data_IF_315627859654
#
_entry.id   IF_315627859654
#
_cell.length_a   1.000
_cell.length_b   1.000
_cell.length_c   1.000
_cell.angle_alpha   90.00
_cell.angle_beta   90.00
_cell.angle_gamma   90.00
#
_symmetry.space_group_name_H-M   'P 1'
#
loop_
_entity.id
_entity.type
_entity.pdbx_description
1 polymer ?
#
# COMPACT_ATOMS: atom_id res chain seq x y z
N UNK A 1 -7.51 -52.41 3.29
CA UNK A 1 -7.63 -52.75 1.62
C UNK A 1 -6.91 -52.07 1.20
N UNK A 2 -6.05 -51.72 0.76
CA UNK A 2 -5.07 -51.64 -0.59
C UNK A 2 -5.36 -50.69 -1.46
N UNK A 3 -4.32 -49.53 -1.59
CA UNK A 3 -3.03 -49.87 -2.47
C UNK A 3 -2.15 -49.70 -1.77
N UNK A 4 -0.80 -50.39 -1.39
CA UNK A 4 0.77 -50.81 -1.37
C UNK A 4 1.05 -50.24 -3.20
N UNK A 5 1.26 -49.14 -3.35
CA UNK A 5 2.68 -48.74 -4.11
C UNK A 5 3.56 -47.93 -3.42
N UNK A 6 4.49 -48.98 -2.66
CA UNK A 6 6.09 -48.56 -1.97
C UNK A 6 6.25 -48.33 -4.00
N UNK A 7 6.88 -46.99 -3.98
CA UNK A 7 7.31 -46.28 -4.81
C UNK A 7 8.94 -46.13 -4.41
N UNK A 8 9.77 -47.16 -5.03
CA UNK A 8 11.12 -47.59 -4.36
C UNK A 8 11.64 -46.33 -4.81
N UNK A 9 11.56 -44.99 -5.42
CA UNK A 9 12.11 -44.20 -5.40
C UNK A 9 12.75 -42.99 -3.81
N UNK A 10 13.63 -42.42 -3.91
CA UNK A 10 14.13 -42.24 -2.62
C UNK A 10 12.97 -40.76 -2.72
N UNK A 11 12.37 -40.97 -1.29
CA UNK A 11 11.60 -39.65 -0.99
C UNK A 11 12.57 -38.48 -0.74
N UNK A 12 12.58 -37.74 -1.95
CA UNK A 12 13.65 -36.82 -1.82
C UNK A 12 11.96 -35.54 -0.94
N UNK A 13 12.77 -34.32 -0.18
CA UNK A 13 12.02 -33.25 -0.23
C UNK A 13 11.58 -32.61 -1.32
N UNK A 14 10.19 -31.95 -1.13
CA UNK A 14 10.21 -31.22 -2.42
C UNK A 14 10.95 -30.38 -2.96
N UNK A 15 11.85 -29.71 -1.73
CA UNK A 15 12.68 -28.57 -2.39
C UNK A 15 14.02 -29.57 -3.13
N UNK A 16 14.10 -30.64 -3.01
CA UNK A 16 15.57 -31.35 -3.62
C UNK A 16 14.90 -31.51 -5.06
N UNK A 17 14.26 -31.50 -5.60
CA UNK A 17 13.16 -31.35 -6.54
C UNK A 17 13.23 -30.21 -7.52
N UNK A 18 13.45 -28.82 -7.01
CA UNK A 18 13.60 -27.43 -7.21
C UNK A 18 12.37 -27.32 -7.61
N UNK A 19 11.36 -27.49 -6.22
CA UNK A 19 9.99 -26.81 -6.16
C UNK A 19 10.19 -26.10 -4.43
N UNK A 20 10.49 -24.87 -4.65
CA UNK A 20 10.27 -23.94 -3.49
C UNK A 20 9.23 -22.74 -3.28
N UNK A 21 9.17 -21.94 -2.23
CA UNK A 21 8.16 -21.27 -2.24
C UNK A 21 8.88 -19.87 -3.03
N UNK A 22 7.83 -19.59 -3.69
CA UNK A 22 8.11 -18.10 -4.06
C UNK A 22 8.65 -16.99 -3.63
N UNK A 23 9.40 -15.84 -3.45
CA UNK A 23 9.36 -14.96 -3.13
C UNK A 23 9.71 -13.73 -3.27
N UNK A 24 9.35 -12.22 -3.53
CA UNK A 24 9.22 -10.88 -3.81
C UNK A 24 10.60 -10.25 -2.88
N UNK A 25 11.35 -9.73 -3.85
CA UNK A 25 12.29 -8.72 -3.07
C UNK A 25 12.90 -7.34 -4.02
N UNK A 26 12.23 -6.01 -2.85
CA UNK A 26 12.62 -4.63 -3.70
C UNK A 26 14.68 -4.41 -3.49
N UNK A 27 15.14 -5.29 -2.92
CA UNK A 27 16.27 -4.86 -2.20
C UNK A 27 17.64 -6.03 -3.40
N UNK A 28 18.18 -5.31 -4.28
CA UNK A 28 19.12 -5.58 -5.56
C UNK A 28 20.67 -6.11 -4.68
N UNK A 29 20.84 -5.84 -3.56
CA UNK A 29 22.00 -5.95 -2.93
C UNK A 29 22.29 -7.17 -2.36
N UNK A 30 20.96 -7.72 -1.29
CA UNK A 30 20.71 -8.81 -0.55
C UNK A 30 18.94 -9.71 -0.91
N UNK A 31 19.49 -10.45 -0.32
CA UNK A 31 18.29 -11.74 -0.10
C UNK A 31 17.73 -12.45 1.40
N UNK A 32 17.09 -12.17 2.14
CA UNK A 32 16.67 -13.06 3.38
C UNK A 32 16.26 -14.18 3.22
N UNK A 33 16.24 -14.99 4.11
CA UNK A 33 15.57 -16.24 4.18
C UNK A 33 15.32 -16.90 5.66
N UNK A 34 14.51 -18.07 5.56
CA UNK A 34 14.78 -19.36 7.33
C UNK A 34 14.22 -20.47 6.21
N UNK A 35 14.53 -20.93 7.11
CA UNK A 35 14.90 -22.25 7.31
C UNK A 35 14.69 -23.11 8.14
N UNK A 36 14.08 -24.39 7.93
CA UNK A 36 14.13 -25.37 9.29
C UNK A 36 15.42 -25.99 9.35
N UNK A 37 15.53 -26.73 10.85
CA UNK A 37 16.98 -26.86 11.22
C UNK A 37 17.14 -28.51 10.63
N UNK A 38 18.74 -28.61 10.32
CA UNK A 38 19.30 -29.87 9.46
C UNK A 38 18.76 -30.96 10.94
N UNK A 39 18.26 -32.26 10.54
CA UNK A 39 18.01 -33.22 11.04
C UNK A 39 19.56 -33.71 12.11
N UNK A 40 20.85 -33.81 11.18
CA UNK A 40 21.69 -33.89 12.22
C UNK A 40 22.68 -32.64 13.29
N UNK A 41 23.15 -32.66 13.48
CA UNK A 41 24.01 -31.53 14.82
C UNK A 41 25.19 -30.59 13.69
N UNK A 42 24.49 -29.50 13.39
CA UNK A 42 25.09 -28.54 12.53
C UNK A 42 25.55 -27.49 13.20
N UNK A 43 27.40 -27.17 13.52
CA UNK A 43 28.25 -26.15 13.92
C UNK A 43 27.97 -24.90 13.55
N UNK A 44 27.79 -24.63 12.17
CA UNK A 44 27.27 -23.72 11.59
C UNK A 44 26.28 -23.70 9.86
N UNK A 45 25.51 -22.72 9.51
CA UNK A 45 24.96 -22.40 8.80
C UNK A 45 25.64 -21.59 7.73
N UNK A 46 25.37 -22.17 6.18
CA UNK A 46 26.03 -20.96 5.14
C UNK A 46 24.61 -20.71 3.98
N UNK A 47 24.60 -19.76 3.66
CA UNK A 47 23.54 -19.36 2.26
C UNK A 47 23.79 -18.98 1.32
N UNK A 48 23.52 -19.21 0.36
CA UNK A 48 24.17 -18.72 -1.17
C UNK A 48 23.06 -18.14 -2.08
N UNK A 49 23.11 -17.65 -2.96
CA UNK A 49 21.74 -17.27 -4.18
C UNK A 49 22.99 -17.68 -5.61
N UNK A 50 21.83 -18.35 -5.96
CA UNK A 50 22.26 -18.88 -7.95
C UNK A 50 21.40 -18.74 -8.81
N UNK A 51 21.86 -18.45 -10.19
CA UNK A 51 20.87 -18.17 -10.94
C UNK A 51 19.63 -19.20 -11.19
N UNK A 52 20.13 -20.72 -10.61
CA UNK A 52 19.19 -21.66 -11.04
C UNK A 52 19.27 -22.69 -10.32
N UNK A 53 18.63 -23.89 -10.05
CA UNK A 53 18.35 -24.52 -8.68
C UNK A 53 20.16 -26.05 -9.10
N UNK A 54 21.06 -26.12 -10.20
CA UNK A 54 22.19 -26.57 -10.26
C UNK A 54 23.16 -26.12 -10.01
N UNK A 55 23.06 -24.64 -10.08
CA UNK A 55 24.09 -23.50 -9.44
C UNK A 55 23.67 -22.56 -8.33
N UNK A 56 23.93 -23.54 -6.77
CA UNK A 56 23.33 -22.37 -5.81
C UNK A 56 24.39 -21.38 -5.31
N UNK A 57 25.67 -21.19 -6.18
CA UNK A 57 26.30 -20.02 -5.90
C UNK A 57 26.65 -19.33 -6.92
N UNK A 58 25.82 -19.49 -8.12
CA UNK A 58 26.63 -18.69 -9.44
C UNK A 58 26.12 -17.07 -9.14
N UNK A 59 25.18 -16.44 -8.47
CA UNK A 59 25.24 -15.39 -8.25
C UNK A 59 26.27 -14.68 -7.43
N UNK A 60 26.43 -15.17 -6.13
CA UNK A 60 27.40 -15.03 -4.93
C UNK A 60 29.22 -15.48 -5.13
N UNK A 61 28.97 -16.68 -6.10
CA UNK A 61 30.54 -17.05 -6.35
C UNK A 61 30.97 -17.73 -4.81
N UNK A 62 30.25 -17.90 -3.46
CA UNK A 62 30.73 -18.36 -2.77
C UNK A 62 29.41 -18.74 -1.15
N UNK A 63 29.71 -19.70 -0.72
CA UNK A 63 28.79 -19.77 0.61
C UNK A 63 29.31 -18.89 1.66
N UNK A 64 28.34 -17.95 2.12
CA UNK A 64 28.23 -17.10 3.48
C UNK A 64 28.02 -17.77 4.89
N UNK A 65 28.91 -17.78 5.71
CA UNK A 65 28.69 -18.64 7.05
C UNK A 65 27.47 -17.70 7.37
N UNK A 66 26.75 -17.94 8.37
CA UNK A 66 25.42 -17.37 9.16
C UNK A 66 25.96 -17.87 11.07
N UNK A 67 26.38 -18.34 11.27
CA UNK A 67 26.05 -19.49 12.44
C UNK A 67 25.29 -20.09 12.87
N UNK A 68 24.43 -20.33 13.63
CA UNK A 68 23.15 -21.38 13.75
C UNK A 68 22.27 -20.72 13.91
N UNK A 69 22.38 -19.44 13.35
CA UNK A 69 20.53 -19.08 13.15
C UNK A 69 19.72 -19.86 12.54
N UNK A 70 18.55 -19.86 12.28
CA UNK A 70 17.75 -20.29 11.26
C UNK A 70 17.21 -19.24 10.12
N UNK A 71 18.27 -18.05 10.38
CA UNK A 71 17.26 -17.10 9.10
C UNK A 71 18.60 -16.39 8.87
N UNK A 72 19.03 -15.44 7.95
CA UNK A 72 19.34 -14.84 7.77
C UNK A 72 19.60 -14.52 6.15
N UNK A 73 20.83 -13.40 5.98
CA UNK A 73 20.84 -12.91 4.35
C UNK A 73 21.83 -12.88 3.67
N UNK A 74 22.02 -13.30 2.52
CA UNK A 74 23.01 -13.34 1.37
C UNK A 74 23.35 -11.82 1.28
N UNK A 75 24.62 -11.21 1.27
CA UNK A 75 24.70 -9.93 1.63
C UNK A 75 25.77 -9.87 0.09
N UNK A 76 26.39 -8.72 -0.23
CA UNK A 76 27.49 -7.88 -1.21
C UNK A 76 27.38 -8.90 -2.32
N UNK A 77 25.58 -9.04 -3.17
CA UNK A 77 25.18 -9.67 -4.25
C UNK A 77 24.69 -8.78 -5.41
N UNK A 78 25.10 -8.47 -6.16
CA UNK A 78 24.25 -7.74 -7.26
C UNK A 78 23.82 -8.31 -8.30
N UNK A 79 21.88 -8.19 -7.96
CA UNK A 79 20.92 -8.40 -8.66
C UNK A 79 19.61 -7.50 -9.32
N UNK A 80 19.05 -7.83 -10.48
CA UNK A 80 18.48 -6.96 -10.95
C UNK A 80 16.94 -7.39 -11.44
N UNK A 81 15.94 -6.09 -12.03
CA UNK A 81 14.72 -6.78 -12.33
C UNK A 81 15.08 -7.78 -13.77
N UNK A 82 13.82 -8.63 -14.16
CA UNK A 82 13.77 -9.39 -15.14
C UNK A 82 12.51 -8.43 -15.86
N UNK A 83 12.28 -9.48 -16.91
CA UNK A 83 11.14 -8.63 -17.98
C UNK A 83 9.65 -9.70 -16.97
N UNK A 84 8.78 -9.59 -16.88
CA UNK A 84 7.55 -10.30 -16.17
C UNK A 84 6.49 -9.74 -17.23
N UNK A 85 5.52 -11.40 -16.75
CA UNK A 85 4.41 -11.08 -17.78
C UNK A 85 3.60 -12.14 -16.75
N UNK A 86 2.44 -12.49 -17.21
CA UNK A 86 1.33 -13.23 -16.75
C UNK A 86 0.69 -14.33 -17.39
N UNK A 87 0.81 -15.70 -17.08
CA UNK A 87 0.10 -16.77 -18.11
C UNK A 87 -1.05 -16.77 -18.54
N UNK A 88 -1.24 -17.17 -19.25
CA UNK A 88 -3.14 -17.03 -20.00
C UNK A 88 -3.57 -18.29 -20.44
N UNK A 89 -2.92 -19.10 -20.72
CA UNK A 89 -3.18 -20.62 -20.71
C UNK A 89 -2.38 -21.78 -20.14
N UNK A 90 -3.11 -22.99 -19.72
CA UNK A 90 -2.68 -23.96 -18.55
C UNK A 90 -1.90 -24.64 -19.57
N UNK A 91 -0.21 -24.79 -18.69
CA UNK A 91 0.47 -26.21 -19.49
C UNK A 91 0.60 -27.15 -18.99
N UNK A 92 0.64 -28.07 -19.30
CA UNK A 92 0.18 -29.62 -18.97
C UNK A 92 1.91 -30.56 -19.59
N UNK A 93 1.57 -31.57 -19.58
CA UNK A 93 2.54 -32.57 -19.42
C UNK A 93 3.26 -32.67 -21.31
N UNK A 94 2.22 -32.31 -21.88
CA UNK A 94 2.18 -32.25 -23.48
C UNK A 94 2.24 -30.87 -24.13
N UNK A 95 2.07 -29.77 -23.41
CA UNK A 95 1.85 -28.58 -24.14
C UNK A 95 3.01 -28.29 -24.92
N UNK A 96 3.08 -27.91 -25.69
CA UNK A 96 4.40 -27.52 -26.69
C UNK A 96 4.17 -25.81 -26.57
N UNK A 97 3.34 -25.10 -26.62
CA UNK A 97 2.96 -23.49 -26.55
C UNK A 97 2.28 -22.84 -25.75
N UNK A 98 2.58 -21.94 -24.97
CA UNK A 98 2.16 -21.19 -24.01
C UNK A 98 1.71 -19.63 -24.33
N UNK A 99 0.44 -19.01 -23.77
CA UNK A 99 0.03 -17.43 -24.08
C UNK A 99 0.07 -17.10 -22.55
N UNK A 100 0.56 -16.00 -22.77
CA UNK A 100 1.24 -14.83 -21.85
C UNK A 100 0.32 -13.28 -21.90
N UNK A 101 0.14 -12.07 -21.03
CA UNK A 101 -0.48 -11.19 -21.44
C UNK A 101 0.46 -9.80 -22.22
N UNK A 102 1.78 -10.53 -22.54
CA UNK A 102 2.81 -9.61 -23.38
C UNK A 102 3.99 -10.74 -23.21
N UNK A 103 4.62 -10.45 -24.25
CA UNK A 103 6.34 -11.20 -24.34
C UNK A 103 6.99 -9.88 -24.45
N UNK A 104 6.70 -8.28 -23.97
CA UNK A 104 7.68 -7.65 -24.70
C UNK A 104 8.63 -7.33 -23.26
N UNK A 105 9.98 -6.99 -24.14
CA UNK A 105 11.30 -7.60 -23.28
C UNK A 105 12.03 -8.90 -23.16
N UNK A 106 11.14 -9.84 -23.42
CA UNK A 106 11.94 -10.90 -23.01
C UNK A 106 12.32 -11.41 -24.62
N UNK A 107 13.43 -12.10 -24.27
CA UNK A 107 14.40 -12.71 -25.48
C UNK A 107 13.23 -13.16 -26.71
N UNK A 108 14.04 -13.30 -28.17
CA UNK A 108 13.43 -14.09 -29.00
C UNK A 108 13.32 -15.68 -28.80
N UNK A 109 14.54 -16.13 -27.90
CA UNK A 109 14.55 -17.72 -27.71
C UNK A 109 15.69 -17.22 -26.41
N UNK A 110 14.95 -18.00 -25.03
CA UNK A 110 16.11 -18.00 -23.79
C UNK A 110 15.11 -18.57 -23.04
N UNK A 111 15.61 -18.48 -21.50
CA UNK A 111 15.11 -19.16 -20.52
C UNK A 111 13.94 -18.30 -20.17
N UNK A 112 12.66 -19.08 -19.27
CA UNK A 112 11.58 -18.37 -18.58
C UNK A 112 11.79 -19.71 -17.20
N UNK A 113 10.79 -18.31 -16.55
CA UNK A 113 10.63 -18.87 -14.82
C UNK A 113 9.13 -18.99 -14.77
N UNK A 114 8.20 -20.07 -15.07
CA UNK A 114 6.94 -19.98 -14.81
C UNK A 114 7.00 -20.96 -13.16
N UNK A 115 6.35 -20.00 -12.76
CA UNK A 115 6.35 -20.39 -11.02
C UNK A 115 7.97 -20.72 -10.42
N UNK A 116 8.28 -22.28 -10.29
CA UNK A 116 9.34 -22.63 -10.02
C UNK A 116 9.93 -23.47 -10.93
N UNK A 117 9.05 -23.62 -12.36
CA UNK A 117 9.63 -24.58 -13.47
C UNK A 117 10.76 -23.47 -14.02
N UNK A 118 11.61 -23.84 -14.37
CA UNK A 118 12.62 -22.79 -16.02
C UNK A 118 12.41 -23.77 -16.97
N UNK A 119 11.84 -23.21 -17.98
CA UNK A 119 11.81 -24.06 -19.83
C UNK A 119 12.44 -22.98 -20.36
N UNK A 120 13.59 -23.62 -21.79
CA UNK A 120 13.97 -22.86 -22.29
C UNK A 120 12.70 -22.96 -23.51
N UNK A 121 12.18 -21.56 -23.73
CA UNK A 121 11.81 -21.12 -25.09
C UNK A 121 12.07 -20.36 -26.25
N UNK A 122 11.42 -20.49 -27.22
CA UNK A 122 11.05 -19.33 -28.28
C UNK A 122 10.17 -18.62 -28.55
N UNK A 123 9.83 -17.26 -28.37
CA UNK A 123 9.18 -16.10 -28.68
C UNK A 123 8.35 -16.41 -29.92
N UNK A 124 7.12 -16.81 -29.85
CA UNK A 124 6.71 -16.56 -31.53
C UNK A 124 6.11 -15.73 -31.67
N UNK A 125 5.49 -14.86 -31.00
CA UNK A 125 4.90 -13.26 -31.30
C UNK A 125 4.74 -12.58 -29.56
N UNK A 126 4.07 -11.76 -30.00
CA UNK A 126 3.92 -10.85 -28.73
C UNK A 126 3.05 -11.72 -27.66
N UNK A 127 2.20 -12.54 -27.91
CA UNK A 127 1.64 -13.06 -26.67
C UNK A 127 1.89 -14.97 -26.40
N UNK A 128 2.72 -15.22 -27.25
CA UNK A 128 2.71 -16.56 -27.37
C UNK A 128 4.48 -16.91 -26.99
N UNK A 129 4.69 -18.43 -26.44
CA UNK A 129 6.09 -18.67 -26.58
C UNK A 129 5.92 -20.34 -26.81
N UNK A 130 6.84 -20.73 -27.66
CA UNK A 130 6.87 -22.06 -28.06
C UNK A 130 7.94 -22.51 -26.71
N UNK A 131 7.53 -23.75 -26.29
CA UNK A 131 8.52 -24.69 -25.04
C UNK A 131 8.95 -25.48 -26.38
N UNK A 132 10.72 -25.06 -26.03
CA UNK A 132 11.58 -25.99 -26.51
C UNK A 132 12.28 -26.83 -26.14
N UNK A 133 12.08 -26.63 -24.27
CA UNK A 133 12.96 -27.77 -22.96
C UNK A 133 12.01 -27.24 -21.87
N UNK A 134 11.72 -28.10 -21.06
CA UNK A 134 10.89 -28.22 -19.82
C UNK A 134 11.98 -28.31 -18.62
N UNK A 135 11.85 -27.97 -17.30
CA UNK A 135 12.35 -28.67 -16.35
C UNK A 135 14.04 -28.26 -16.13
N UNK A 136 14.38 -27.56 -17.07
CA UNK A 136 15.79 -27.00 -17.06
C UNK A 136 16.01 -26.86 -15.89
N UNK A 137 17.68 -26.77 -15.92
CA UNK A 137 18.69 -26.47 -14.74
C UNK A 137 18.33 -26.86 -13.07
N UNK A 138 17.81 -28.33 -13.09
CA UNK A 138 17.31 -28.60 -11.77
C UNK A 138 15.77 -28.32 -11.33
N UNK A 139 15.23 -26.92 -12.15
CA UNK A 139 13.79 -27.13 -11.72
C UNK A 139 13.12 -28.55 -11.81
N UNK A 140 12.08 -28.32 -11.40
CA UNK A 140 10.57 -29.45 -11.21
C UNK A 140 10.03 -29.26 -12.53
N UNK A 141 9.72 -30.20 -13.20
CA UNK A 141 8.47 -30.19 -14.11
C UNK A 141 7.22 -30.28 -13.74
N UNK A 142 6.33 -29.52 -13.63
CA UNK A 142 4.39 -29.50 -12.87
C UNK A 142 3.91 -28.77 -13.82
N UNK A 143 1.97 -29.19 -13.88
CA UNK A 143 1.50 -28.33 -14.57
C UNK A 143 1.05 -27.31 -13.98
N UNK A 144 1.00 -25.89 -14.75
CA UNK A 144 0.44 -24.49 -14.12
C UNK A 144 -0.49 -24.48 -14.96
N UNK A 145 -1.18 -23.36 -14.20
CA UNK A 145 -2.44 -22.71 -14.18
C UNK A 145 -2.85 -21.54 -14.81
N UNK A 146 -3.59 -21.06 -15.70
CA UNK A 146 -3.95 -19.99 -16.23
C UNK A 146 -4.18 -18.76 -15.59
N UNK A 147 -4.31 -19.36 -14.15
CA UNK A 147 -5.13 -17.58 -13.31
C UNK A 147 -3.84 -16.62 -13.25
N UNK A 148 -2.91 -16.50 -14.35
CA UNK A 148 -2.19 -15.20 -13.91
C UNK A 148 -1.26 -15.83 -13.14
N UNK A 149 -0.47 -16.84 -13.17
CA UNK A 149 0.91 -17.38 -12.51
C UNK A 149 2.05 -16.60 -13.28
N UNK A 150 3.18 -16.14 -12.41
CA UNK A 150 3.80 -15.58 -12.96
C UNK A 150 4.67 -15.82 -13.93
N UNK A 151 5.52 -15.21 -15.09
CA UNK A 151 6.60 -15.68 -15.91
C UNK A 151 7.54 -14.78 -15.98
N UNK A 152 9.32 -14.88 -15.84
CA UNK A 152 9.66 -14.27 -15.80
C UNK A 152 10.84 -14.64 -16.23
N UNK A 153 11.66 -13.39 -16.98
CA UNK A 153 13.07 -14.32 -17.73
C UNK A 153 14.00 -14.43 -16.73
N UNK A 154 13.94 -13.79 -15.58
CA UNK A 154 14.69 -14.00 -14.11
C UNK A 154 14.16 -14.43 -13.16
N UNK A 155 15.28 -15.14 -12.23
CA UNK A 155 14.93 -15.47 -10.40
C UNK A 155 16.31 -16.31 -10.46
N UNK A 156 16.16 -16.03 -8.88
CA UNK A 156 17.14 -16.41 -8.01
C UNK A 156 16.95 -17.15 -7.03
N UNK A 157 17.60 -18.17 -6.99
CA UNK A 157 17.49 -19.17 -5.98
C UNK A 157 18.30 -19.08 -4.97
N UNK A 158 17.86 -19.15 -3.45
CA UNK A 158 18.59 -19.09 -2.40
C UNK A 158 18.35 -20.48 -1.94
N UNK A 159 20.31 -20.76 -1.40
CA UNK A 159 19.45 -21.96 -1.03
C UNK A 159 20.69 -21.94 0.32
N UNK A 160 20.47 -22.98 1.30
CA UNK A 160 21.00 -23.08 2.26
C UNK A 160 21.72 -24.58 2.73
N UNK A 161 23.27 -24.57 3.39
CA UNK A 161 23.62 -25.79 3.91
C UNK A 161 24.33 -25.40 5.35
N UNK A 162 24.25 -26.65 6.07
CA UNK A 162 24.77 -27.15 7.19
C UNK A 162 26.05 -27.62 7.09
N UNK A 163 26.66 -26.72 7.81
CA UNK A 163 28.96 -27.25 8.16
C UNK A 163 28.10 -28.58 9.81
N UNK A 164 28.49 -29.44 9.43
CA UNK A 164 29.03 -30.47 10.43
C UNK A 164 30.17 -30.60 10.99
N UNK A 165 30.27 -31.22 12.35
CA UNK A 165 31.70 -30.65 12.87
C UNK A 165 32.55 -31.49 12.22
N UNK A 166 32.73 -32.45 11.67
CA UNK A 166 34.04 -32.95 10.77
C UNK A 166 34.25 -32.78 9.62
N UNK A 167 33.60 -31.03 9.14
CA UNK A 167 33.45 -30.57 8.37
C UNK A 167 32.74 -30.65 6.87
N UNK A 168 31.92 -31.82 6.93
CA UNK A 168 30.97 -32.30 6.18
C UNK A 168 29.56 -31.56 5.75
N UNK A 169 29.17 -31.54 4.81
CA UNK A 169 27.92 -30.67 4.61
C UNK A 169 26.57 -31.44 4.46
N UNK A 170 25.56 -30.95 5.17
CA UNK A 170 24.31 -31.08 4.81
C UNK A 170 23.23 -30.53 4.45
N UNK A 171 22.17 -30.99 3.79
CA UNK A 171 22.24 -32.14 3.28
C UNK A 171 23.33 -32.41 2.37
N UNK A 172 24.14 -31.56 1.50
CA UNK A 172 25.30 -31.82 0.46
C UNK A 172 26.15 -30.63 0.43
N UNK A 173 27.05 -30.61 -0.49
CA UNK A 173 27.88 -29.24 -0.67
C UNK A 173 27.14 -28.28 -1.52
N UNK A 174 26.57 -28.75 -2.63
CA UNK A 174 25.38 -28.04 -3.20
C UNK A 174 24.26 -27.58 -2.14
N UNK A 175 23.88 -28.23 -0.82
CA UNK A 175 23.03 -27.30 0.06
C UNK A 175 21.47 -27.83 -0.54
N UNK A 176 20.76 -27.01 0.08
CA UNK A 176 19.34 -27.50 -0.57
C UNK A 176 18.62 -26.22 -0.74
N UNK A 177 17.79 -25.71 -2.27
CA UNK A 177 17.36 -24.53 -2.33
C UNK A 177 16.12 -24.21 -1.44
N UNK A 178 15.83 -23.45 -0.71
CA UNK A 178 15.04 -22.72 0.40
C UNK A 178 13.72 -21.78 -0.15
N UNK A 179 14.27 -20.78 -1.23
CA UNK A 179 13.17 -19.58 -2.05
C UNK A 179 13.68 -19.39 -3.38
N UNK A 180 12.93 -19.22 -4.13
CA UNK A 180 12.89 -18.53 -5.12
C UNK A 180 13.02 -17.15 -5.46
N UNK A 181 13.43 -16.11 -5.51
CA UNK A 181 13.19 -14.87 -5.47
C UNK A 181 13.46 -14.45 -6.96
N UNK A 182 12.11 -13.05 -7.05
CA UNK A 182 12.04 -12.24 -8.33
C UNK A 182 12.23 -10.68 -7.89
N UNK A 183 13.00 -10.06 -8.66
CA UNK A 183 13.62 -8.78 -8.21
C UNK A 183 12.50 -7.78 -8.82
N UNK A 184 11.48 -7.19 -7.98
CA UNK A 184 10.58 -5.77 -8.45
C UNK A 184 10.75 -4.72 -7.55
N UNK A 185 11.53 -3.66 -8.68
CA UNK A 185 11.63 -2.28 -7.88
C UNK A 185 10.52 -1.18 -8.27
N UNK A 186 9.88 -2.01 -8.68
CA UNK A 186 8.59 -0.53 -9.19
C UNK A 186 7.80 -0.85 -7.79
N UNK A 187 7.36 0.80 -8.01
CA UNK A 187 6.27 1.04 -6.83
C UNK A 187 4.80 0.84 -7.30
N UNK A 188 3.69 0.82 -6.66
CA UNK A 188 2.71 -0.39 -7.06
C UNK A 188 1.74 1.05 -7.08
N UNK A 189 0.95 1.57 -7.80
CA UNK A 189 0.39 3.13 -8.19
C UNK A 189 -0.57 3.30 -7.07
N UNK A 190 -1.01 4.23 -6.93
CA UNK A 190 -1.20 5.71 -5.96
C UNK A 190 -2.54 5.13 -5.88
N UNK A 191 -3.64 4.54 -4.59
CA UNK A 191 -4.94 4.55 -4.43
C UNK A 191 -5.78 5.52 -4.99
N UNK A 192 -7.24 5.51 -5.27
CA UNK A 192 -8.54 6.74 -4.75
C UNK A 192 -8.50 6.69 -3.65
N UNK A 193 -8.93 8.21 -3.23
CA UNK A 193 -9.30 8.44 -2.13
C UNK A 193 -10.13 7.40 -1.67
N UNK A 194 -9.93 6.93 0.04
CA UNK A 194 -11.08 6.26 -0.01
C UNK A 194 -12.68 6.74 0.94
N UNK A 195 -13.49 6.37 -0.22
CA UNK A 195 -14.62 7.80 0.13
C UNK A 195 -15.71 6.92 1.46
N UNK A 196 -15.55 7.51 1.84
CA UNK A 196 -17.42 6.71 2.84
C UNK A 196 -18.10 6.45 1.86
N UNK A 197 -19.06 5.10 2.31
CA UNK A 197 -20.00 4.96 1.74
C UNK A 197 -21.86 5.42 2.59
N UNK A 198 -21.55 6.58 2.47
CA UNK A 198 -22.75 7.29 3.47
C UNK A 198 -23.58 8.14 2.69
N UNK A 199 -25.15 7.72 2.28
CA UNK A 199 -26.11 8.50 1.94
C UNK A 199 -25.82 9.95 2.16
N UNK A 200 -26.22 10.83 1.45
CA UNK A 200 -26.46 12.42 1.45
C UNK A 200 -27.10 12.78 2.31
N UNK A 201 -26.80 13.86 3.37
CA UNK A 201 -26.86 14.67 4.25
C UNK A 201 -27.23 13.39 5.59
N UNK A 202 -27.03 12.16 5.62
CA UNK A 202 -26.63 11.32 6.90
C UNK A 202 -25.41 11.37 7.91
N UNK A 203 -25.76 11.22 9.10
CA UNK A 203 -24.16 10.50 9.46
C UNK A 203 -24.02 10.00 9.01
N UNK A 204 -22.79 8.94 9.44
CA UNK A 204 -21.98 7.66 9.37
C UNK A 204 -22.38 6.88 10.25
N UNK A 205 -22.81 7.44 11.37
CA UNK A 205 -23.09 6.71 12.45
C UNK A 205 -21.77 6.11 13.24
N UNK A 206 -21.66 5.05 14.17
CA UNK A 206 -20.26 4.64 14.72
C UNK A 206 -19.60 3.89 13.77
N UNK A 207 -20.31 3.02 12.53
CA UNK A 207 -19.53 2.33 12.03
C UNK A 207 -20.07 2.59 10.48
N UNK A 208 -19.40 2.55 9.92
CA UNK A 208 -19.34 2.36 8.15
C UNK A 208 -18.33 1.87 7.14
N UNK A 209 -18.30 2.07 5.83
CA UNK A 209 -17.81 1.22 4.97
C UNK A 209 -16.84 2.70 4.00
N UNK A 210 -15.60 1.99 4.15
CA UNK A 210 -14.53 3.28 2.90
C UNK A 210 -14.90 2.05 1.85
N UNK A 211 -14.32 2.66 0.71
CA UNK A 211 -14.15 2.10 -0.74
C UNK A 211 -13.26 3.43 -1.18
N UNK A 212 -12.47 2.27 -2.08
CA UNK A 212 -11.57 3.26 -3.07
C UNK A 212 -11.30 2.21 -4.16
N UNK A 213 -10.80 2.93 -5.59
CA UNK A 213 -10.30 1.87 -6.62
C UNK A 213 -8.87 1.23 -6.16
N UNK A 214 -8.78 0.30 -6.74
CA UNK A 214 -7.74 -0.55 -6.54
C UNK A 214 -6.34 0.16 -7.31
N UNK A 215 -5.25 -0.06 -6.44
CA UNK A 215 -3.76 -0.16 -6.89
C UNK A 215 -3.62 -1.09 -7.80
N UNK A 216 -2.76 -1.16 -8.62
CA UNK A 216 -2.06 -2.04 -9.78
C UNK A 216 -0.59 -2.32 -9.48
N UNK A 217 -0.23 -3.27 -9.65
CA UNK A 217 1.62 -3.72 -9.57
C UNK A 217 1.64 -4.87 -10.20
N UNK A 218 2.12 -4.16 -11.62
CA UNK A 218 2.41 -5.95 -13.36
C UNK A 218 3.32 -6.89 -12.60
N UNK A 219 4.26 -6.54 -12.06
CA UNK A 219 5.30 -7.51 -11.56
C UNK A 219 5.01 -8.23 -10.51
N UNK A 220 4.88 -8.12 -9.22
CA UNK A 220 4.60 -8.57 -7.94
C UNK A 220 3.56 -8.44 -7.27
N UNK A 221 2.77 -7.53 -8.18
CA UNK A 221 0.84 -7.86 -7.45
C UNK A 221 0.85 -7.10 -6.41
N UNK A 222 0.00 -5.90 -5.92
CA UNK A 222 -0.60 -5.72 -4.70
C UNK A 222 -0.80 -6.81 -3.57
N UNK A 223 0.03 -6.40 -2.65
CA UNK A 223 0.05 -7.03 -1.25
C UNK A 223 -0.85 -6.95 0.11
N UNK A 224 -0.84 -5.74 0.33
CA UNK A 224 -1.78 -5.39 1.06
C UNK A 224 -1.90 -3.62 0.90
N UNK A 225 -3.02 -3.07 1.28
CA UNK A 225 -3.60 -1.96 1.97
C UNK A 225 -3.19 -1.55 3.52
N UNK A 226 -2.64 -0.14 3.98
CA UNK A 226 -2.73 0.47 4.82
C UNK A 226 -3.77 1.75 5.07
N UNK A 227 -4.17 1.29 6.25
CA UNK A 227 -5.01 2.83 6.48
C UNK A 227 -4.92 3.53 7.29
N UNK A 228 -4.84 4.68 7.10
CA UNK A 228 -4.95 5.79 8.19
C UNK A 228 -6.34 6.73 8.38
N UNK A 229 -6.51 7.21 9.46
CA UNK A 229 -7.43 8.24 10.17
C UNK A 229 -7.08 9.05 10.97
N UNK A 230 -7.53 10.41 10.63
CA UNK A 230 -7.26 11.46 11.49
C UNK A 230 -8.66 11.86 11.91
N UNK A 231 -8.69 12.30 13.36
CA UNK A 231 -10.17 13.10 13.91
C UNK A 231 -9.91 15.06 13.62
N UNK A 232 -10.92 14.97 13.08
CA UNK A 232 -11.33 16.70 13.17
C UNK A 232 -10.54 17.13 12.38
N UNK A 233 -9.44 18.10 12.64
CA UNK A 233 -8.16 19.08 12.14
C UNK A 233 -6.94 18.83 13.11
N UNK A 234 -7.17 17.19 13.36
CA UNK A 234 -5.74 16.43 13.61
C UNK A 234 -4.21 16.86 13.02
N UNK A 235 -3.68 17.32 13.01
CA UNK A 235 -2.62 16.92 11.75
C UNK A 235 -1.96 15.45 12.29
N UNK A 236 -2.39 14.76 13.23
CA UNK A 236 -1.66 13.35 13.40
C UNK A 236 -2.54 12.64 12.88
N UNK A 237 -2.04 11.54 11.92
CA UNK A 237 -2.43 10.42 11.69
C UNK A 237 -2.52 9.23 12.14
N UNK A 238 -3.30 8.50 12.07
CA UNK A 238 -3.31 6.79 12.92
C UNK A 238 -3.46 5.89 12.14
N UNK A 239 -2.72 4.60 12.23
CA UNK A 239 -2.80 3.67 10.82
C UNK A 239 -3.88 2.82 12.39
N UNK A 240 -4.76 2.32 10.97
CA UNK A 240 -6.63 1.66 12.08
C UNK A 240 -6.20 0.26 11.46
N UNK A 241 -5.25 0.07 10.10
CA UNK A 241 -5.89 -1.31 9.64
C UNK A 241 -4.30 -1.31 8.05
N UNK A 242 -3.98 -2.48 8.22
CA UNK A 242 -3.42 -3.31 7.06
C UNK A 242 -4.64 -4.24 6.88
N UNK A 243 -4.83 -4.56 5.43
CA UNK A 243 -5.52 -5.70 4.91
C UNK A 243 -5.04 -6.06 3.70
N UNK A 244 -4.98 -7.82 3.60
CA UNK A 244 -4.93 -8.04 2.38
C UNK A 244 -4.88 -7.30 1.39
N UNK A 245 -4.91 -7.15 0.10
CA UNK A 245 -5.12 -6.48 -1.55
C UNK A 245 -6.06 -7.64 -2.01
N UNK A 246 -5.96 -9.15 -1.73
CA UNK A 246 -7.14 -9.74 -1.88
C UNK A 246 -7.91 -10.46 -1.02
N UNK A 247 -8.94 -10.85 -1.24
CA UNK A 247 -10.04 -11.60 -0.29
C UNK A 247 -9.57 -13.24 -0.44
N UNK A 248 -10.41 -13.58 0.17
CA UNK A 248 -10.45 -15.19 -0.27
C UNK A 248 -10.87 -15.56 -1.27
N UNK A 249 -10.60 -16.03 -2.52
CA UNK A 249 -10.55 -16.43 -3.53
C UNK A 249 -10.20 -16.02 -4.86
N UNK A 250 -9.22 -14.94 -4.42
CA UNK A 250 -9.05 -13.61 -5.17
C UNK A 250 -9.39 -12.90 -5.73
N UNK A 251 -10.86 -11.98 -5.27
CA UNK A 251 -11.29 -10.57 -5.68
C UNK A 251 -10.44 -9.40 -5.04
N UNK A 252 -10.49 -8.82 -5.75
CA UNK A 252 -9.87 -7.44 -5.05
C UNK A 252 -10.15 -7.10 -3.91
N UNK A 253 -9.67 -6.60 -2.72
CA UNK A 253 -9.95 -6.02 -1.44
C UNK A 253 -9.92 -4.93 -1.20
N UNK A 254 -11.10 -3.73 -1.96
CA UNK A 254 -10.35 -2.47 -1.54
C UNK A 254 -11.96 -1.50 -1.00
N UNK A 255 -12.35 -2.36 0.51
CA UNK A 255 -13.11 -1.88 1.07
C UNK A 255 -12.88 -1.68 2.84
N UNK A 256 -12.88 -1.64 3.23
CA UNK A 256 -12.73 -1.31 4.45
C UNK A 256 -13.71 -0.95 5.59
N UNK A 257 -14.21 -1.66 6.42
CA UNK A 257 -15.64 -1.29 7.53
C UNK A 257 -14.89 -0.47 8.86
N UNK A 258 -14.99 0.75 8.93
CA UNK A 258 -14.64 1.54 10.38
C UNK A 258 -15.74 1.17 11.33
N UNK A 259 -14.94 1.07 12.46
CA UNK A 259 -15.83 1.26 14.07
C UNK A 259 -16.87 -0.28 13.96
N UNK A 260 -16.57 -1.15 13.61
CA UNK A 260 -17.32 -2.51 13.28
C UNK A 260 -16.30 -3.36 14.74
N UNK A 261 -17.20 -3.86 15.32
CA UNK A 261 -16.39 -4.34 16.88
C UNK A 261 -16.47 -6.03 16.01
N UNK A 262 -16.62 -6.49 15.10
CA UNK A 262 -16.68 -7.84 14.53
C UNK A 262 -14.76 -7.55 14.43
N UNK A 263 -14.58 -7.00 13.41
CA UNK A 263 -13.01 -6.67 13.41
C UNK A 263 -11.84 -6.83 14.27
N UNK A 264 -11.40 -7.31 14.63
CA UNK A 264 -10.00 -7.74 15.74
C UNK A 264 -9.42 -6.13 15.32
N UNK A 265 -9.30 -5.33 16.75
CA UNK A 265 -8.78 -4.15 16.76
C UNK A 265 -9.54 -2.86 16.36
N UNK A 266 -11.00 -2.90 15.90
CA UNK A 266 -11.84 -1.88 15.56
C UNK A 266 -12.44 -1.61 16.88
N UNK A 267 -13.01 -0.47 16.54
CA UNK A 267 -13.93 0.66 17.81
C UNK A 267 -14.50 1.62 17.39
N UNK A 268 -16.18 1.42 17.86
CA UNK A 268 -17.23 2.05 17.04
C UNK A 268 -16.48 3.66 17.00
N UNK A 269 -16.97 4.73 16.49
CA UNK A 269 -16.15 5.71 16.23
C UNK A 269 -17.47 6.58 17.18
N UNK A 270 -16.55 7.37 18.12
CA UNK A 270 -17.45 8.46 18.98
C UNK A 270 -18.60 9.56 18.01
N UNK A 271 -19.76 9.44 18.59
CA UNK A 271 -20.36 10.34 18.25
C UNK A 271 -20.78 11.49 18.02
N UNK A 272 -20.58 12.49 17.11
CA UNK A 272 -20.42 13.86 17.26
C UNK A 272 -19.09 14.66 16.73
N UNK A 273 -17.88 13.74 16.41
CA UNK A 273 -16.57 13.45 15.81
C UNK A 273 -17.05 13.42 14.04
N UNK A 274 -15.90 13.92 13.49
CA UNK A 274 -15.74 13.99 12.05
C UNK A 274 -14.11 13.15 12.21
N UNK A 275 -14.54 12.41 10.81
CA UNK A 275 -13.07 11.70 10.21
C UNK A 275 -12.72 11.72 9.02
N UNK A 276 -11.43 11.41 8.68
CA UNK A 276 -11.09 11.58 7.11
C UNK A 276 -9.86 10.42 6.90
N UNK A 277 -9.47 10.08 5.70
CA UNK A 277 -8.77 9.31 5.64
C UNK A 277 -7.90 8.78 4.37
N UNK A 278 -7.05 8.25 4.44
CA UNK A 278 -6.44 8.03 3.60
C UNK A 278 -5.78 6.92 3.35
N UNK A 279 -5.00 6.13 2.35
CA UNK A 279 -4.85 4.74 2.03
C UNK A 279 -3.51 4.97 1.47
N UNK A 280 -2.90 3.63 1.78
CA UNK A 280 -1.74 3.39 1.00
C UNK A 280 -1.34 1.80 0.31
N UNK A 281 -1.16 1.49 -0.99
CA UNK A 281 -1.17 0.06 -0.81
C UNK A 281 0.58 -0.44 -1.18
N UNK A 282 0.53 -1.63 -0.70
CA UNK A 282 2.08 -2.50 -0.88
C UNK A 282 1.84 -3.43 -1.53
N UNK A 283 2.80 -3.74 -2.16
CA UNK A 283 3.69 -4.51 -3.33
C UNK A 283 3.98 -6.15 -2.25
N UNK A 284 4.40 -6.75 -3.11
CA UNK A 284 4.53 -8.01 -2.94
C UNK A 284 6.43 -8.18 -2.67
N UNK A 285 7.04 -7.18 -3.20
CA UNK A 285 8.41 -6.87 -3.10
C UNK A 285 8.31 -5.79 -1.76
N UNK A 286 7.84 -5.57 -1.22
CA UNK A 286 7.38 -4.59 -0.22
C UNK A 286 7.68 -3.52 -0.27
N UNK A 287 7.18 -3.01 -1.11
CA UNK A 287 7.88 -1.21 -2.12
C UNK A 287 5.72 -0.44 -1.67
N UNK A 288 6.16 0.41 -1.11
CA UNK A 288 4.67 1.01 -0.75
C UNK A 288 4.41 2.05 -1.89
N UNK A 289 3.22 2.25 -2.34
CA UNK A 289 2.78 3.63 -2.84
C UNK A 289 3.08 5.15 -1.74
N UNK A 290 2.89 6.11 -2.57
CA UNK A 290 2.33 7.22 -1.62
C UNK A 290 1.00 7.01 -1.78
N UNK A 291 0.47 7.95 -0.62
CA UNK A 291 -0.48 7.96 0.29
C UNK A 291 -1.78 8.48 -0.73
N UNK A 292 -2.92 8.20 -1.02
CA UNK A 292 -3.97 8.88 -1.87
C UNK A 292 -4.27 10.29 -0.82
N UNK A 293 -5.10 10.90 -2.05
CA UNK A 293 -5.65 12.17 -1.83
C UNK A 293 -6.73 11.88 -0.48
N UNK A 294 -6.84 12.52 0.69
CA UNK A 294 -7.83 12.44 1.64
C UNK A 294 -9.25 12.33 1.31
N UNK A 295 -9.88 11.61 2.05
CA UNK A 295 -11.41 11.50 1.80
C UNK A 295 -12.08 12.33 2.11
N UNK A 296 -13.40 12.60 1.80
CA UNK A 296 -14.39 13.79 2.58
C UNK A 296 -14.58 13.24 3.62
N UNK A 297 -14.86 14.44 4.49
CA UNK A 297 -15.33 13.35 5.74
C UNK A 297 -16.34 12.79 6.45
N UNK A 298 -16.32 12.12 7.14
CA UNK A 298 -17.27 10.99 7.47
C UNK A 298 -18.27 11.65 9.12
N UNK A 299 -18.54 12.53 9.19
CA UNK A 299 -19.39 12.31 10.45
C UNK A 299 -20.31 11.47 11.32
N UNK A 300 -19.84 11.27 12.71
CA UNK A 300 -20.57 10.07 12.96
C UNK A 300 -21.96 10.43 13.39
N UNK A 301 -22.09 11.80 13.78
CA UNK A 301 -23.42 12.87 14.09
C UNK A 301 -23.92 13.55 13.32
N UNK A 302 -25.03 14.04 13.15
CA UNK A 302 -25.49 15.35 12.04
C UNK A 302 -25.92 16.12 14.12
N UNK A 303 -24.48 16.90 13.88
CA UNK A 303 -24.69 17.62 15.31
C UNK A 303 -25.99 18.37 15.24
N UNK A 304 -26.60 18.47 16.37
CA UNK A 304 -27.87 19.61 15.75
C UNK A 304 -27.80 20.97 15.11
N UNK A 305 -26.87 21.64 15.53
CA UNK A 305 -26.55 22.96 15.13
C UNK A 305 -25.44 23.08 13.74
N UNK A 306 -26.38 23.62 12.84
CA UNK A 306 -25.98 23.81 11.47
C UNK A 306 -24.28 24.30 11.73
N UNK A 307 -23.41 24.56 12.83
CA UNK A 307 -22.24 25.59 12.50
C UNK A 307 -21.76 25.28 13.96
N UNK A 308 -20.52 24.20 14.15
CA UNK A 308 -19.49 24.12 15.37
C UNK A 308 -18.88 24.32 15.04
N UNK A 309 -17.75 24.30 16.03
CA UNK A 309 -16.49 24.45 16.53
C UNK A 309 -15.81 25.55 15.45
N UNK A 310 -16.16 26.68 15.98
CA UNK A 310 -15.68 27.98 15.08
C UNK A 310 -14.18 28.60 15.94
N UNK A 311 -13.14 28.76 15.15
CA UNK A 311 -11.96 29.22 16.30
C UNK A 311 -11.35 29.94 14.94
N UNK A 312 -10.24 30.85 14.77
CA UNK A 312 -9.05 30.81 14.13
C UNK A 312 -7.95 31.02 14.42
N UNK A 313 -6.96 30.42 13.55
CA UNK A 313 -5.11 30.41 13.68
C UNK A 313 -4.05 31.18 13.11
N UNK A 314 -3.47 31.62 13.36
CA UNK A 314 -2.77 32.38 14.70
C UNK A 314 -3.66 33.20 15.14
N UNK A 315 -3.80 33.56 16.37
CA UNK A 315 -5.03 34.33 17.14
C UNK A 315 -4.32 34.40 18.32
N UNK A 316 -3.46 35.93 18.79
CA UNK A 316 -4.05 37.05 17.71
C UNK A 316 -2.51 36.65 16.37
N UNK A 317 -3.19 37.32 15.16
CA UNK A 317 -2.11 37.53 14.23
C UNK A 317 -1.19 38.57 13.63
N UNK A 318 -0.11 38.66 13.34
CA UNK A 318 0.68 39.30 12.68
C UNK A 318 0.79 39.76 11.27
N UNK A 319 0.12 40.40 10.20
CA UNK A 319 -0.03 39.97 9.08
C UNK A 319 1.41 41.35 8.62
N UNK A 320 2.03 41.18 9.47
CA UNK A 320 3.47 42.26 8.84
C UNK A 320 4.46 40.91 8.26
N UNK A 321 3.92 39.66 8.59
CA UNK A 321 5.09 38.35 8.70
C UNK A 321 4.37 38.26 7.31
N UNK A 322 5.85 37.21 6.68
CA UNK A 322 5.71 36.58 5.26
C UNK A 322 5.21 35.08 5.63
N UNK A 323 4.57 34.52 4.62
CA UNK A 323 4.00 32.87 4.38
C UNK A 323 2.90 32.72 5.40
N UNK A 324 2.96 31.43 6.17
CA UNK A 324 1.22 31.49 6.93
C UNK A 324 1.16 31.64 8.23
N UNK A 325 2.66 32.29 8.84
CA UNK A 325 2.43 33.47 9.84
C UNK A 325 1.73 34.68 9.68
N UNK A 326 2.09 34.90 8.16
CA UNK A 326 0.70 36.72 7.60
C UNK A 326 -0.51 35.98 7.98
N UNK A 327 -0.98 35.44 7.86
CA UNK A 327 -2.48 34.98 7.50
C UNK A 327 -3.03 34.18 8.99
N UNK A 328 -4.75 34.36 8.67
CA UNK A 328 -4.64 33.84 10.01
C UNK A 328 -6.60 33.23 9.33
N UNK A 329 -6.32 31.76 9.26
CA UNK A 329 -7.37 30.51 9.18
C UNK A 329 -8.58 30.21 9.99
N UNK A 330 -9.72 30.77 9.49
CA UNK A 330 -10.93 30.59 10.24
C UNK A 330 -11.44 29.51 9.78
N UNK A 331 -11.64 28.91 11.02
CA UNK A 331 -12.35 27.25 10.41
C UNK A 331 -13.15 27.14 11.01
N UNK A 332 -14.58 26.28 10.96
CA UNK A 332 -15.74 25.98 11.46
C UNK A 332 -16.32 24.46 10.78
N UNK A 333 -17.01 24.08 11.22
CA UNK A 333 -17.66 22.65 11.06
C UNK A 333 -19.14 22.55 11.05
N UNK A 334 -19.40 22.05 9.34
CA UNK A 334 -20.96 22.56 8.99
C UNK A 334 -21.47 21.08 9.23
N UNK A 335 -22.82 20.70 9.28
CA UNK A 335 -23.80 20.11 10.22
C UNK A 335 -24.41 19.13 8.70
N UNK A 336 -24.13 20.13 7.70
CA UNK A 336 -25.02 20.03 5.94
C UNK A 336 -23.70 20.87 5.26
N UNK A 337 -24.31 20.56 4.34
CA UNK A 337 -23.65 21.56 2.95
C UNK A 337 -25.06 22.60 3.19
N UNK A 338 -24.16 24.00 3.36
CA UNK A 338 -24.89 25.46 3.75
C UNK A 338 -24.22 26.45 2.92
N UNK A 339 -24.79 27.93 2.57
CA UNK A 339 -24.55 28.66 2.07
C UNK A 339 -23.60 29.12 3.66
N UNK A 340 -22.58 30.08 3.07
CA UNK A 340 -21.53 30.55 4.10
C UNK A 340 -21.50 32.19 3.54
N UNK A 341 -21.76 33.29 4.83
CA UNK A 341 -20.95 34.56 4.46
C UNK A 341 -20.39 34.71 6.09
N UNK A 342 -19.38 35.30 5.56
CA UNK A 342 -18.20 35.59 6.52
C UNK A 342 -18.06 36.83 6.76
N UNK A 343 -18.79 37.58 7.63
CA UNK A 343 -18.51 38.98 7.26
C UNK A 343 -17.28 39.83 8.70
N UNK A 344 -16.20 40.11 8.32
CA UNK A 344 -15.16 40.90 9.18
C UNK A 344 -15.71 42.44 9.26
N UNK A 345 -16.06 42.64 10.86
CA UNK A 345 -16.49 43.93 11.57
C UNK A 345 -15.34 44.61 12.19
N UNK A 346 -14.57 45.60 12.16
CA UNK A 346 -13.61 46.39 13.51
C UNK A 346 -14.53 47.06 14.26
N UNK A 347 -13.70 46.96 15.41
CA UNK A 347 -14.92 47.23 16.72
C UNK A 347 -15.77 48.54 16.68
N UNK A 348 -15.76 49.64 15.74
CA UNK A 348 -16.78 50.53 15.39
C UNK A 348 -18.07 49.82 14.72
N UNK A 349 -17.86 48.40 14.13
CA UNK A 349 -19.17 47.76 13.21
C UNK A 349 -19.02 48.16 11.76
N UNK A 350 -17.90 48.35 10.97
CA UNK A 350 -17.37 48.89 10.12
C UNK A 350 -17.08 47.82 9.32
N UNK A 351 -17.81 46.95 7.91
CA UNK A 351 -17.63 45.66 7.31
C UNK A 351 -16.19 46.24 6.80
N UNK A 352 -15.08 45.37 7.35
CA UNK A 352 -13.94 45.18 6.98
C UNK A 352 -13.68 44.56 5.23
N UNK A 353 -13.98 43.28 5.48
CA UNK A 353 -14.35 42.06 4.50
C UNK A 353 -15.45 41.16 4.25
N UNK A 354 -16.00 41.12 3.29
CA UNK A 354 -17.02 39.86 3.12
C UNK A 354 -16.62 38.43 2.46
N UNK A 355 -16.91 37.51 2.59
CA UNK A 355 -16.52 36.54 2.06
C UNK A 355 -17.69 35.60 2.02
N UNK A 356 -18.51 34.91 0.67
CA UNK A 356 -19.35 34.34 0.42
C UNK A 356 -19.22 33.24 -0.44
N UNK A 357 -19.40 31.68 -0.09
CA UNK A 357 -19.66 30.72 -0.27
C UNK A 357 -21.10 29.80 -0.49
N UNK A 358 -21.11 28.92 -1.71
CA UNK A 358 -22.58 28.07 -1.68
C UNK A 358 -22.59 27.33 -0.94
N UNK A 359 -23.30 26.40 -1.15
CA UNK A 359 -23.82 25.54 -0.50
C UNK A 359 -23.14 24.19 -1.19
N UNK A 360 -22.91 23.69 -0.32
CA UNK A 360 -21.50 22.07 -1.04
C UNK A 360 -20.26 22.91 -1.62
N UNK A 361 -20.20 23.93 -1.81
CA UNK A 361 -18.60 24.53 -2.39
C UNK A 361 -17.27 24.94 -1.44
N UNK A 362 -16.66 25.10 -1.13
CA UNK A 362 -15.18 25.04 -0.01
C UNK A 362 -15.79 26.41 -0.04
N UNK A 363 -15.72 26.03 1.72
CA UNK A 363 -16.41 27.07 2.42
C UNK A 363 -17.73 26.85 2.94
N UNK A 364 -18.47 26.00 2.31
CA UNK A 364 -19.98 25.81 2.28
C UNK A 364 -20.26 24.21 2.42
N UNK A 365 -19.22 23.41 2.44
CA UNK A 365 -19.56 21.72 2.73
C UNK A 365 -19.76 21.05 3.76
N UNK A 366 -20.59 20.09 3.47
CA UNK A 366 -20.23 19.35 5.09
C UNK A 366 -19.21 18.78 5.58
N UNK A 367 -19.12 19.05 7.01
CA UNK A 367 -17.81 18.74 7.85
C UNK A 367 -16.93 19.92 8.32
N UNK A 368 -15.65 19.72 8.22
CA UNK A 368 -14.95 20.96 8.23
C UNK A 368 -14.68 22.08 7.04
N UNK A 369 -14.45 23.21 7.64
CA UNK A 369 -14.30 24.53 6.18
C UNK A 369 -12.87 25.17 7.36
N UNK A 370 -12.07 25.78 5.90
CA UNK A 370 -11.31 26.39 6.19
C UNK A 370 -11.30 27.88 5.60
N UNK A 371 -11.13 28.69 5.97
CA UNK A 371 -11.29 30.84 5.22
C UNK A 371 -9.92 30.98 5.59
N UNK A 372 -9.16 31.45 4.53
CA UNK A 372 -8.07 32.82 4.77
C UNK A 372 -8.10 34.12 4.77
N UNK A 373 -7.44 34.28 5.90
CA UNK A 373 -7.99 35.88 5.72
C UNK A 373 -6.11 36.36 6.02
N UNK A 374 -6.04 37.57 4.65
CA UNK A 374 -4.69 37.77 4.59
C UNK A 374 -4.65 39.58 5.23
N UNK A 375 -5.62 40.01 6.04
CA UNK A 375 -5.06 41.04 6.81
C UNK A 375 -5.41 42.32 5.44
N UNK A 376 -5.83 41.61 4.41
CA UNK A 376 -6.48 42.73 3.80
C UNK A 376 -8.17 43.19 4.11
N UNK A 377 -8.62 44.14 3.81
CA UNK A 377 -10.30 45.04 3.14
C UNK A 377 -10.25 44.57 2.38
N UNK A 378 -11.81 44.87 1.84
CA UNK A 378 -12.42 45.22 1.03
C UNK A 378 -11.95 45.91 -0.15
N UNK A 379 -10.97 46.79 0.10
CA UNK A 379 -10.18 47.85 -1.01
C UNK A 379 -8.80 47.23 -1.41
N UNK A 380 -8.59 46.40 -0.46
CA UNK A 380 -7.20 45.37 -0.83
C UNK A 380 -6.29 45.92 -0.09
N UNK A 381 -6.64 46.99 0.97
CA UNK A 381 -5.27 47.79 2.22
C UNK A 381 -5.31 46.91 3.19
N UNK A 382 -4.11 46.87 3.87
CA UNK A 382 -4.13 46.40 5.18
C UNK A 382 -4.97 46.97 6.10
N UNK A 383 -5.52 46.10 7.17
CA UNK A 383 -6.09 46.72 8.57
C UNK A 383 -5.24 46.82 9.61
N UNK A 384 -5.47 47.93 10.38
CA UNK A 384 -5.04 48.26 11.67
C UNK A 384 -4.67 47.71 12.39
N UNK A 385 -3.96 47.27 13.42
CA UNK A 385 -3.62 46.38 14.97
C UNK A 385 -4.65 46.57 15.10
N UNK A 386 -5.61 45.97 16.28
CA UNK A 386 -6.62 46.12 17.26
C UNK A 386 -7.59 44.72 16.87
N UNK A 387 -9.12 44.70 17.67
CA UNK A 387 -9.92 43.63 17.69
C UNK A 387 -10.77 43.76 16.20
N UNK A 388 -11.09 42.52 16.05
CA UNK A 388 -12.29 42.20 14.92
C UNK A 388 -13.22 41.12 15.19
N UNK A 389 -14.37 41.49 14.50
CA UNK A 389 -15.62 40.50 14.54
C UNK A 389 -15.80 39.49 13.45
N UNK A 390 -15.37 38.18 13.56
CA UNK A 390 -16.05 37.67 12.36
C UNK A 390 -17.21 37.00 12.91
N UNK A 391 -18.52 37.47 12.03
CA UNK A 391 -20.26 37.66 11.92
C UNK A 391 -19.96 35.91 11.04
N UNK A 392 -20.25 35.03 11.14
CA UNK A 392 -19.70 33.94 10.39
C UNK A 392 -21.61 33.13 10.19
N UNK A 393 -22.67 33.16 9.06
CA UNK A 393 -23.96 33.13 8.92
C UNK A 393 -23.78 31.67 8.26
N UNK A 394 -23.98 30.54 8.49
CA UNK A 394 -24.87 29.62 7.98
C UNK A 394 -26.11 29.14 7.63
N UNK A 395 -26.50 29.22 6.45
CA UNK A 395 -27.80 28.85 6.00
C UNK A 395 -28.02 27.44 5.25
N UNK A 396 -28.78 26.75 5.66
CA UNK A 396 -29.52 25.54 4.86
C UNK A 396 -30.47 25.14 4.73
N UNK A 397 -31.15 24.65 3.64
CA UNK A 397 -33.01 24.03 4.20
C UNK A 397 -33.16 23.50 5.24
N UNK A 398 -32.21 23.12 6.43
CA UNK A 398 -32.52 22.71 7.46
C UNK A 398 -32.66 23.98 8.88
N UNK A 399 -32.18 24.96 8.39
CA UNK A 399 -31.93 26.39 9.09
C UNK A 399 -31.03 27.17 9.25
N UNK A 400 -30.96 28.30 9.79
CA UNK A 400 -29.69 29.23 9.33
C UNK A 400 -29.31 28.95 11.33
N UNK A 401 -27.67 29.65 11.32
CA UNK A 401 -26.87 29.66 12.51
C UNK A 401 -26.24 30.93 12.42
N UNK A 402 -25.60 31.77 13.28
CA UNK A 402 -24.86 32.68 13.28
C UNK A 402 -23.71 32.82 14.28
N UNK A 403 -22.31 32.66 14.47
CA UNK A 403 -21.70 32.72 15.08
C UNK A 403 -20.85 33.24 15.17
N UNK A 404 -20.23 34.04 15.95
CA UNK A 404 -19.45 35.56 16.35
C UNK A 404 -17.92 35.13 16.89
N UNK A 405 -16.91 35.31 16.19
CA UNK A 405 -15.70 35.16 16.40
C UNK A 405 -14.53 36.24 16.51
N UNK A 406 -14.24 36.47 17.59
CA UNK A 406 -12.98 37.51 17.91
C UNK A 406 -11.60 37.61 17.33
N UNK A 407 -11.33 38.46 16.23
CA UNK A 407 -9.98 38.05 15.68
C UNK A 407 -9.21 38.94 16.63
N UNK A 408 -7.91 38.81 16.88
CA UNK A 408 -6.73 39.69 17.38
C UNK A 408 -5.63 40.06 16.51
N UNK A 409 -5.86 41.34 15.90
CA UNK A 409 -4.66 41.61 15.05
C UNK A 409 -3.34 42.22 15.47
N UNK A 410 -2.01 42.36 15.75
CA UNK A 410 -0.96 42.84 15.72
C UNK A 410 0.10 43.14 14.72
N UNK A 411 0.77 43.81 15.46
CA UNK A 411 1.34 44.84 14.32
C UNK A 411 2.86 45.05 15.17
#
# INVERSE_FOLDING_TARGET
IGDTILNVNQMLPVSDLGAVPSAWSSKTTQLSGTWNPATDTVINYEISVGGNYTDPSGIKGSWQPLGTDLSGAVTNISLSPGHFTKLLSRIETNTSSFTVTSADGFAQEGIVYVGNEIMLVSKVDNTTFAILERGMQGSFKGPHTSWGETVSDRGYVLSVRGVMADGAYVPSDSGVPILIYRIDISYPTTPTSPQPQIPEGLSSGQAYTLKWDPSEDNESNVMAYEIQEREGNSPVWTTIAAISGFKTGGAINNLYTVGDSVNPGETPRPLGKYYTYRVRSWNFAGLSSLWSETSKPAGTEIKKELISDVYNFPNPVDFRKGGVEGKTVISYILNDNAEVSITLYDLLGYVVREFKFSSGSEGGKLGPNFVTWNGRNGLGSYVSKGGYIARIKASSPKGSKIIIRKIGVIH
#
